data_IF_455717906205
#
_entry.id   IF_455717906205
#
_cell.length_a   1.000
_cell.length_b   1.000
_cell.length_c   1.000
_cell.angle_alpha   90.00
_cell.angle_beta   90.00
_cell.angle_gamma   90.00
#
_symmetry.space_group_name_H-M   'P 1'
#
loop_
_entity.id
_entity.type
_entity.pdbx_description
1 polymer ?
#
# COMPACT_ATOMS: atom_id res chain seq x y z
N UNK A 1 0.64 4.23 -31.24
CA UNK A 1 0.11 4.84 -30.01
C UNK A 1 1.35 5.14 -28.41
N UNK A 2 2.33 5.81 -28.68
CA UNK A 2 3.21 5.57 -27.93
C UNK A 2 3.10 5.70 -26.77
N UNK A 3 2.95 4.74 -25.36
CA UNK A 3 2.68 4.75 -23.75
C UNK A 3 3.82 5.49 -23.15
N UNK A 4 3.94 6.47 -23.31
CA UNK A 4 4.83 7.48 -22.39
C UNK A 4 5.25 6.63 -21.19
N UNK A 5 5.90 5.66 -20.91
CA UNK A 5 6.68 5.23 -19.41
C UNK A 5 7.25 6.37 -19.00
N UNK A 6 6.75 7.33 -18.53
CA UNK A 6 7.15 8.53 -17.68
C UNK A 6 8.02 8.12 -16.57
N UNK A 7 9.16 8.27 -16.49
CA UNK A 7 10.13 8.49 -15.21
C UNK A 7 9.60 8.44 -14.32
N UNK A 8 9.34 6.62 -13.68
CA UNK A 8 9.91 6.62 -12.46
C UNK A 8 10.60 6.83 -10.98
N UNK A 9 11.73 7.19 -12.21
CA UNK A 9 13.19 7.16 -10.77
C UNK A 9 12.91 8.58 -10.47
N UNK A 10 12.48 9.65 -10.98
CA UNK A 10 12.52 10.97 -10.23
C UNK A 10 11.13 11.46 -9.50
N UNK A 11 10.36 10.72 -9.30
CA UNK A 11 9.13 10.70 -8.68
C UNK A 11 9.70 10.42 -6.89
N UNK A 12 10.12 11.24 -6.43
CA UNK A 12 9.93 11.69 -4.82
C UNK A 12 8.79 11.01 -3.77
N UNK A 13 7.95 11.21 -4.96
CA UNK A 13 6.56 11.06 -3.73
C UNK A 13 5.59 10.56 -5.22
N UNK A 14 4.83 9.24 -4.99
CA UNK A 14 4.05 8.91 -5.92
C UNK A 14 2.82 7.64 -5.05
N UNK A 15 1.51 7.80 -5.61
CA UNK A 15 0.09 7.07 -5.13
C UNK A 15 -0.29 6.14 -6.08
N UNK A 16 -0.44 4.76 -5.09
CA UNK A 16 -0.86 3.47 -5.90
C UNK A 16 -2.12 3.50 -5.15
N UNK A 17 -2.86 3.31 -5.97
CA UNK A 17 -4.18 2.37 -5.60
C UNK A 17 -5.09 1.47 -6.16
N UNK A 18 -5.26 0.33 -5.50
CA UNK A 18 -5.36 -1.10 -5.88
C UNK A 18 -6.50 -1.45 -4.79
N UNK A 19 -6.92 -3.13 -5.28
CA UNK A 19 -8.11 -3.69 -4.62
C UNK A 19 -7.81 -4.82 -4.57
N UNK A 20 -8.23 -5.80 -2.60
CA UNK A 20 -8.47 -6.83 -2.54
C UNK A 20 -9.36 -7.53 -2.15
N UNK A 21 -9.37 -8.44 -2.30
CA UNK A 21 -11.08 -8.65 -2.09
C UNK A 21 -12.31 -7.82 -1.98
N UNK A 22 -12.41 -7.18 -3.05
CA UNK A 22 -13.23 -5.82 -3.24
C UNK A 22 -13.09 -4.37 -2.11
N UNK A 23 -11.56 -4.75 -1.28
CA UNK A 23 -11.55 -3.72 -0.26
C UNK A 23 -10.60 -2.83 -1.20
N UNK A 24 -10.37 -1.63 -1.36
CA UNK A 24 -9.65 -0.84 -1.59
C UNK A 24 -8.67 -0.29 -0.86
N UNK A 25 -7.87 -0.22 -1.41
CA UNK A 25 -6.32 0.20 -0.36
C UNK A 25 -5.82 1.68 -1.45
N UNK A 26 -5.52 2.37 -0.76
CA UNK A 26 -4.29 3.32 -1.32
C UNK A 26 -3.10 3.57 -0.58
N UNK A 27 -2.00 3.59 -1.47
CA UNK A 27 -1.21 3.46 -0.56
C UNK A 27 0.19 5.20 -1.62
N UNK A 28 0.94 6.10 -0.63
CA UNK A 28 1.40 6.55 -0.51
C UNK A 28 3.09 6.42 -0.70
N UNK A 29 4.08 6.17 -1.88
CA UNK A 29 5.41 5.91 -1.35
C UNK A 29 5.72 7.18 -1.69
N UNK A 30 7.06 7.44 -0.37
CA UNK A 30 7.62 9.35 -0.88
C UNK A 30 9.30 8.27 -0.32
N UNK A 31 10.34 9.24 -1.66
CA UNK A 31 11.54 9.16 -0.92
C UNK A 31 11.94 9.91 0.06
N UNK A 32 12.23 9.86 0.99
CA UNK A 32 13.14 10.60 2.10
C UNK A 32 13.99 10.95 1.76
N UNK A 33 14.42 12.73 1.60
CA UNK A 33 15.82 13.18 1.09
C UNK A 33 17.00 13.50 1.70
N UNK A 34 16.82 13.44 2.79
CA UNK A 34 18.18 13.15 3.98
C UNK A 34 18.82 11.73 3.88
N UNK A 35 18.02 10.67 3.66
CA UNK A 35 18.32 9.21 4.03
C UNK A 35 18.70 8.76 2.77
N UNK A 36 17.71 9.10 1.37
CA UNK A 36 17.29 8.72 0.36
C UNK A 36 16.84 7.03 0.63
N UNK A 37 15.83 7.06 1.69
CA UNK A 37 15.30 5.61 1.51
C UNK A 37 13.45 5.86 1.38
N UNK A 38 13.11 4.85 0.81
CA UNK A 38 11.79 4.96 0.51
C UNK A 38 10.78 4.69 2.19
N UNK A 39 9.70 5.00 2.41
CA UNK A 39 9.09 4.98 3.09
C UNK A 39 7.73 4.98 2.62
N UNK A 40 6.54 4.63 3.27
CA UNK A 40 5.24 4.71 2.85
C UNK A 40 4.28 5.16 4.10
N UNK A 41 2.83 5.47 3.44
CA UNK A 41 1.41 5.45 4.80
C UNK A 41 0.48 5.16 3.19
N UNK A 42 -0.69 4.92 3.99
CA UNK A 42 -2.04 4.49 2.92
C UNK A 42 -3.39 4.01 3.94
N UNK A 43 -4.17 3.76 3.05
CA UNK A 43 -5.15 3.46 3.98
C UNK A 43 -5.90 2.48 3.66
N UNK A 44 -6.62 1.85 4.01
CA UNK A 44 -7.93 0.79 3.33
C UNK A 44 -9.51 0.86 3.57
N UNK A 45 -9.99 1.21 2.62
CA UNK A 45 -11.64 1.66 2.71
C UNK A 45 -12.09 0.50 2.60
N UNK A 46 -12.87 -0.39 3.87
CA UNK A 46 -13.32 -1.00 3.81
C UNK A 46 -14.70 -1.24 3.12
N UNK A 47 -15.34 -1.82 3.04
CA UNK A 47 -16.97 -2.01 2.20
C UNK A 47 -17.98 -1.68 2.79
N UNK A 48 -17.55 -1.89 4.32
CA UNK A 48 -18.66 -1.74 5.66
C UNK A 48 -18.35 0.21 6.26
N UNK A 49 -17.34 0.36 5.67
CA UNK A 49 -17.57 2.13 5.88
C UNK A 49 -16.52 2.11 7.15
N UNK A 50 -15.65 1.23 7.52
CA UNK A 50 -14.30 1.79 8.17
C UNK A 50 -13.49 1.66 7.47
N UNK A 51 -12.52 2.65 7.68
CA UNK A 51 -11.13 3.22 7.35
C UNK A 51 -10.20 2.60 8.46
N UNK A 52 -9.19 2.04 7.35
CA UNK A 52 -7.85 1.59 8.66
C UNK A 52 -6.64 2.50 7.88
N UNK A 53 -5.85 3.25 8.55
CA UNK A 53 -4.49 4.13 7.99
C UNK A 53 -3.42 3.07 8.71
N UNK A 54 -2.21 3.32 7.50
CA UNK A 54 -1.15 2.80 8.35
C UNK A 54 0.20 3.64 7.37
N UNK A 55 0.96 3.19 8.09
CA UNK A 55 2.49 4.14 7.76
C UNK A 55 3.62 2.33 7.79
N UNK A 56 4.60 2.85 7.48
CA UNK A 56 6.07 2.38 7.02
C UNK A 56 6.46 2.14 8.54
N UNK A 57 6.75 0.89 8.78
CA UNK A 57 7.47 0.89 10.15
C UNK A 57 9.33 0.48 10.11
N UNK A 58 9.54 0.57 8.91
CA UNK A 58 10.32 0.74 7.94
C UNK A 58 11.03 1.43 7.04
N UNK A 59 11.94 1.75 6.73
CA UNK A 59 13.04 1.97 5.34
C UNK A 59 12.96 1.04 4.55
N UNK A 60 13.00 1.19 3.15
CA UNK A 60 13.66 0.21 1.70
C UNK A 60 14.46 1.27 0.88
N UNK A 61 14.96 0.33 0.56
CA UNK A 61 16.35 0.73 -0.54
C UNK A 61 15.77 1.50 -1.75
N UNK A 62 15.12 0.84 -2.07
CA UNK A 62 14.01 0.84 -3.59
C UNK A 62 12.75 1.36 -3.39
N UNK A 63 11.95 2.07 -4.18
CA UNK A 63 10.64 2.17 -4.45
C UNK A 63 9.78 0.66 -4.62
N UNK A 64 10.48 -0.21 -5.29
CA UNK A 64 9.78 -1.73 -5.70
C UNK A 64 9.67 -2.67 -4.46
N UNK A 65 10.37 -2.49 -3.53
CA UNK A 65 10.44 -3.27 -1.91
C UNK A 65 9.11 -2.64 -1.59
N UNK A 66 9.37 -1.24 -1.16
CA UNK A 66 8.28 -0.57 -0.86
C UNK A 66 7.11 -0.65 -1.01
N UNK A 67 7.07 -0.48 -2.26
CA UNK A 67 5.98 -1.13 -3.01
C UNK A 67 5.13 -2.27 -2.41
N UNK A 68 6.03 -3.65 -2.97
CA UNK A 68 5.60 -4.75 -2.78
C UNK A 68 5.27 -4.77 -1.20
N UNK A 69 6.29 -4.59 -0.43
CA UNK A 69 5.77 -5.02 1.17
C UNK A 69 4.49 -3.82 1.27
N UNK A 70 4.10 -2.90 0.61
CA UNK A 70 2.96 -1.84 1.21
C UNK A 70 1.72 -2.70 0.37
N UNK A 71 1.94 -3.59 -0.71
CA UNK A 71 0.65 -4.04 -1.48
C UNK A 71 0.67 -5.58 -0.42
N UNK A 72 1.29 -6.01 0.00
CA UNK A 72 1.69 -7.55 1.13
C UNK A 72 0.93 -7.29 1.80
N UNK A 73 1.34 -5.72 3.18
CA UNK A 73 1.03 -5.59 4.39
C UNK A 73 -0.48 -4.92 3.95
N UNK A 74 -1.34 -4.52 3.20
CA UNK A 74 -2.22 -4.17 2.72
C UNK A 74 -3.15 -5.55 2.72
N UNK A 75 -2.79 -6.12 1.93
CA UNK A 75 -3.44 -7.48 1.71
C UNK A 75 -3.40 -8.51 2.79
N UNK A 76 -2.99 -8.41 3.49
CA UNK A 76 -2.31 -9.20 4.86
C UNK A 76 -3.21 -8.55 6.17
N UNK A 77 -3.61 -7.51 5.95
CA UNK A 77 -4.54 -6.83 6.85
C UNK A 77 -5.79 -6.94 6.41
N UNK A 78 -6.36 -6.82 4.89
CA UNK A 78 -7.87 -7.35 4.22
C UNK A 78 -8.08 -8.49 4.95
N UNK A 79 -7.13 -9.53 4.69
CA UNK A 79 -7.70 -10.63 4.88
C UNK A 79 -7.70 -11.65 6.08
N UNK A 80 -6.71 -10.79 7.25
CA UNK A 80 -6.65 -10.75 8.54
C UNK A 80 -8.33 -10.36 9.40
N UNK A 81 -8.92 -8.98 8.69
CA UNK A 81 -10.17 -8.61 9.12
C UNK A 81 -11.20 -9.45 8.61
N UNK A 82 -11.09 -9.78 7.22
CA UNK A 82 -12.09 -10.78 6.47
C UNK A 82 -11.99 -12.41 7.10
N UNK A 83 -11.04 -12.46 7.77
CA UNK A 83 -11.11 -14.17 8.50
C UNK A 83 -11.62 -13.77 9.88
N UNK A 84 -11.31 -12.73 10.73
CA UNK A 84 -12.00 -12.52 11.91
C UNK A 84 -13.47 -11.96 11.42
N UNK A 85 -14.08 -11.69 10.58
CA UNK A 85 -15.26 -11.40 10.24
C UNK A 85 -16.34 -12.50 9.99
N UNK A 86 -15.78 -13.91 9.88
CA UNK A 86 -15.98 -15.42 9.48
C UNK A 86 -16.09 -15.91 10.73
N UNK A 87 -16.96 -15.85 11.68
CA UNK A 87 -17.33 -16.44 12.99
C UNK A 87 -17.42 -18.20 13.14
N UNK A 88 -18.26 -18.47 11.62
CA UNK A 88 -18.32 -19.57 11.38
C UNK A 88 -17.23 -20.49 10.07
N UNK A 89 -16.53 -21.07 10.57
CA UNK A 89 -15.94 -22.31 10.33
C UNK A 89 -15.30 -23.35 10.91
N UNK A 90 -17.04 -23.28 11.70
CA UNK A 90 -16.69 -25.02 12.34
C UNK A 90 -18.50 -25.83 12.32
#
# INVERSE_FOLDING_TARGET
MKVMKTNMEDRSRYRITDSHRNQTFVGELRKDRDTYAWTWKGHIDFTDGHNFEFASQRSFVTAVEAEDYLRRFACARIDNRLSTMQPNRL
#
